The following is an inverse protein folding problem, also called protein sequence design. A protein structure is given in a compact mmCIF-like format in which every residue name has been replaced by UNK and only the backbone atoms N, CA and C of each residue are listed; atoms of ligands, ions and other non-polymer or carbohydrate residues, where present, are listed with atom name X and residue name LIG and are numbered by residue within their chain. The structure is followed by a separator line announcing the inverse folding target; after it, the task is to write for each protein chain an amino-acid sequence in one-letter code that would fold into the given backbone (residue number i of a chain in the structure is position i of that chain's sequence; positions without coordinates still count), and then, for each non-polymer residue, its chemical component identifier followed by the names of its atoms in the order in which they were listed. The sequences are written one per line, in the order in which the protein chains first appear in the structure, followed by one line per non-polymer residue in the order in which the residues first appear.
data_IF_826351165150
#
_entry.id   IF_826351165150
#
_cell.length_a   1.000
_cell.length_b   1.000
_cell.length_c   1.000
_cell.angle_alpha   90.00
_cell.angle_beta   90.00
_cell.angle_gamma   90.00
#
_symmetry.space_group_name_H-M   'P 1'
#
loop_
_entity.id
_entity.type
_entity.pdbx_description
1 polymer ?
#
# COMPACT_ATOMS: atom_id res chain seq x y z
N UNK A 1 14.88 -8.06 9.74
CA UNK A 1 15.54 -9.52 10.51
C UNK A 1 16.33 -9.70 9.38
N UNK A 2 17.33 -10.17 9.99
CA UNK A 2 18.34 -10.98 9.48
C UNK A 2 18.77 -12.11 10.74
N UNK A 3 18.88 -13.52 10.04
CA UNK A 3 20.15 -14.05 11.18
C UNK A 3 20.97 -14.81 10.34
N UNK A 4 21.61 -15.48 10.99
CA UNK A 4 23.03 -15.84 10.39
C UNK A 4 22.85 -17.13 10.46
N UNK A 5 23.17 -17.39 9.09
CA UNK A 5 23.42 -19.28 8.71
C UNK A 5 24.03 -20.05 9.58
N UNK A 6 22.81 -20.77 10.55
CA UNK A 6 23.40 -21.73 11.59
C UNK A 6 23.93 -23.08 10.96
N UNK A 7 23.21 -23.84 9.58
CA UNK A 7 23.27 -24.84 9.20
C UNK A 7 22.92 -24.31 7.62
N UNK A 8 24.25 -25.39 6.64
CA UNK A 8 23.87 -25.27 5.07
C UNK A 8 23.83 -26.77 4.48
N UNK A 9 22.51 -26.75 4.02
CA UNK A 9 22.21 -28.01 3.36
C UNK A 9 22.50 -28.00 2.11
N UNK A 10 23.62 -28.86 2.07
CA UNK A 10 24.19 -28.90 0.44
C UNK A 10 23.79 -30.21 -0.30
N UNK A 11 22.73 -30.75 0.07
CA UNK A 11 21.38 -31.34 -0.68
C UNK A 11 20.33 -31.36 -0.82
N UNK A 12 20.03 -30.60 -2.49
CA UNK A 12 18.35 -30.59 -2.27
C UNK A 12 17.50 -31.58 -2.28
N UNK A 13 16.73 -31.80 -0.88
CA UNK A 13 15.93 -33.18 -0.67
C UNK A 13 14.08 -32.64 -0.91
N UNK A 14 13.45 -33.06 -2.43
CA UNK A 14 12.27 -32.67 -2.57
C UNK A 14 11.44 -32.24 -1.76
N UNK A 15 11.46 -33.62 -0.74
CA UNK A 15 10.29 -33.80 -0.21
C UNK A 15 10.20 -32.75 0.93
N UNK A 16 11.85 -32.46 1.68
CA UNK A 16 11.70 -31.41 2.63
C UNK A 16 11.73 -29.90 2.17
N UNK A 17 11.62 -29.89 0.78
CA UNK A 17 10.96 -28.53 0.33
C UNK A 17 9.90 -28.00 0.80
N UNK A 18 9.36 -26.35 0.65
CA UNK A 18 8.25 -26.15 0.91
C UNK A 18 7.08 -26.72 0.16
N UNK A 19 5.81 -26.55 1.03
CA UNK A 19 4.72 -27.17 0.28
C UNK A 19 4.08 -26.81 -0.78
N UNK A 20 4.50 -25.37 -1.22
CA UNK A 20 4.04 -25.09 -2.54
C UNK A 20 5.11 -25.07 -3.75
N UNK A 21 6.34 -25.39 -3.64
CA UNK A 21 6.64 -26.10 -4.61
C UNK A 21 6.23 -27.74 -5.30
N UNK A 22 5.60 -28.29 -4.42
CA UNK A 22 4.81 -29.31 -4.75
C UNK A 22 3.75 -29.28 -5.87
N UNK A 23 3.23 -28.06 -5.33
CA UNK A 23 2.18 -28.13 -5.90
C UNK A 23 2.46 -27.25 -7.70
N UNK A 24 3.80 -27.49 -8.17
CA UNK A 24 4.16 -26.99 -9.50
C UNK A 24 3.70 -27.89 -10.46
N UNK A 25 2.88 -27.69 -11.62
CA UNK A 25 2.64 -28.54 -12.62
C UNK A 25 3.91 -28.46 -13.30
N UNK A 26 4.05 -29.82 -14.28
CA UNK A 26 5.85 -30.28 -14.52
C UNK A 26 5.41 -31.05 -16.06
N UNK A 27 4.13 -30.28 -16.83
CA UNK A 27 3.83 -31.04 -17.93
C UNK A 27 3.96 -29.34 -19.27
N UNK A 28 4.41 -30.37 -20.85
CA UNK A 28 4.68 -29.58 -22.04
C UNK A 28 3.33 -29.16 -22.46
N UNK A 29 2.06 -29.52 -22.20
CA UNK A 29 0.92 -29.20 -22.26
C UNK A 29 -0.11 -30.05 -21.42
N UNK A 30 -1.50 -28.66 -21.23
CA UNK A 30 -2.50 -29.56 -20.63
C UNK A 30 -3.34 -30.31 -21.17
N UNK A 31 -3.66 -31.17 -20.61
CA UNK A 31 -4.56 -32.28 -21.39
C UNK A 31 -6.27 -31.67 -21.57
N UNK A 32 -7.30 -32.15 -22.69
CA UNK A 32 -7.92 -31.91 -23.05
C UNK A 32 -9.00 -31.92 -21.88
N UNK A 33 -8.76 -33.00 -20.67
CA UNK A 33 -9.56 -33.02 -19.39
C UNK A 33 -9.48 -32.30 -18.41
N UNK A 34 -8.16 -31.69 -18.33
CA UNK A 34 -8.02 -30.81 -17.64
C UNK A 34 -9.15 -29.26 -18.16
N UNK A 35 -9.07 -28.93 -19.44
CA UNK A 35 -10.00 -27.75 -19.80
C UNK A 35 -11.75 -28.54 -20.16
N UNK A 36 -12.20 -29.41 -19.71
CA UNK A 36 -13.32 -29.55 -19.64
C UNK A 36 -14.09 -29.52 -17.97
N UNK A 37 -12.84 -30.28 -17.32
CA UNK A 37 -13.19 -29.83 -16.22
C UNK A 37 -13.08 -28.92 -15.31
N UNK A 38 -12.33 -27.11 -16.40
CA UNK A 38 -12.82 -26.26 -15.99
C UNK A 38 -14.02 -25.72 -16.32
N UNK A 39 -14.44 -26.48 -17.26
CA UNK A 39 -15.74 -25.92 -17.86
C UNK A 39 -16.98 -26.32 -16.86
N UNK A 40 -17.19 -27.79 -16.08
CA UNK A 40 -17.24 -28.25 -14.71
C UNK A 40 -17.30 -27.27 -13.40
N UNK A 41 -16.57 -26.44 -13.39
CA UNK A 41 -16.24 -25.95 -12.26
C UNK A 41 -15.57 -26.78 -11.08
N UNK A 42 -15.12 -27.67 -11.81
CA UNK A 42 -14.00 -28.94 -10.44
C UNK A 42 -13.37 -28.26 -9.61
N UNK A 43 -13.31 -28.32 -8.17
CA UNK A 43 -12.78 -28.05 -7.85
C UNK A 43 -10.69 -28.20 -8.13
N UNK A 44 -9.82 -27.34 -7.97
CA UNK A 44 -8.46 -27.64 -8.06
C UNK A 44 -7.75 -29.20 -7.75
N UNK A 45 -8.47 -29.06 -6.18
CA UNK A 45 -7.98 -30.41 -6.14
C UNK A 45 -8.22 -31.82 -6.10
N UNK A 46 -9.34 -31.49 -6.87
CA UNK A 46 -9.75 -32.88 -7.42
C UNK A 46 -9.71 -33.22 -8.98
N UNK A 47 -8.93 -32.45 -9.49
CA UNK A 47 -8.17 -32.50 -10.61
C UNK A 47 -6.94 -33.39 -11.02
N UNK A 48 -6.92 -34.17 -11.05
CA UNK A 48 -6.05 -35.39 -11.54
C UNK A 48 -5.41 -35.78 -12.71
N UNK A 49 -5.77 -34.77 -13.70
CA UNK A 49 -4.93 -35.00 -15.12
C UNK A 49 -3.82 -33.92 -15.57
N UNK A 50 -3.85 -33.51 -14.48
CA UNK A 50 -2.66 -32.71 -14.67
C UNK A 50 -1.48 -33.39 -13.65
N UNK A 51 0.05 -33.33 -14.22
CA UNK A 51 1.12 -33.89 -13.18
C UNK A 51 1.58 -32.73 -12.37
N UNK A 52 1.52 -32.85 -11.26
CA UNK A 52 2.46 -31.95 -10.53
C UNK A 52 3.87 -32.60 -9.75
N UNK A 53 4.36 -31.34 -8.76
CA UNK A 53 5.85 -32.34 -8.85
C UNK A 53 5.34 -33.47 -7.41
N UNK A 54 4.39 -33.00 -6.46
CA UNK A 54 3.78 -34.55 -5.69
C UNK A 54 3.38 -35.46 -6.25
N UNK A 55 2.58 -35.90 -7.20
CA UNK A 55 3.01 -37.05 -7.77
C UNK A 55 4.13 -37.62 -8.12
N UNK A 56 5.38 -36.79 -8.47
CA UNK A 56 6.77 -37.31 -8.76
C UNK A 56 7.61 -37.39 -7.01
N UNK A 57 6.89 -37.30 -6.21
CA UNK A 57 7.66 -36.94 -4.75
C UNK A 57 8.59 -39.04 -4.69
N UNK A 58 9.55 -39.19 -4.23
CA UNK A 58 9.83 -40.42 -4.10
C UNK A 58 10.05 -41.20 -5.04
N UNK A 59 10.55 -40.64 -6.64
CA UNK A 59 10.22 -41.39 -7.49
C UNK A 59 11.57 -40.77 -8.69
N UNK A 60 12.23 -41.42 -9.13
CA UNK A 60 13.01 -40.96 -9.51
C UNK A 60 13.54 -39.55 -10.58
N UNK A 61 12.09 -39.62 -11.36
CA UNK A 61 11.46 -38.13 -11.26
C UNK A 61 11.25 -37.05 -10.98
N UNK A 62 11.27 -37.20 -9.77
CA UNK A 62 11.75 -35.42 -9.15
C UNK A 62 12.72 -34.86 -9.42
N UNK A 63 13.74 -35.64 -9.81
CA UNK A 63 14.44 -34.68 -10.39
C UNK A 63 14.86 -34.30 -12.37
N UNK A 64 14.04 -34.52 -12.96
CA UNK A 64 14.45 -34.42 -13.94
C UNK A 64 12.82 -34.32 -14.96
N UNK A 65 13.00 -34.18 -16.06
CA UNK A 65 11.32 -34.21 -16.66
C UNK A 65 10.50 -33.22 -16.79
N UNK A 66 11.57 -32.12 -16.30
CA UNK A 66 10.38 -30.99 -16.18
C UNK A 66 10.11 -30.34 -17.36
N UNK A 67 9.14 -29.58 -17.43
CA UNK A 67 8.65 -28.71 -18.66
C UNK A 67 7.19 -27.62 -18.37
N UNK A 68 7.57 -26.43 -19.72
CA UNK A 68 6.77 -25.43 -18.99
C UNK A 68 5.68 -25.32 -20.64
N UNK A 69 4.95 -24.85 -20.22
CA UNK A 69 3.67 -24.67 -21.07
C UNK A 69 3.71 -23.82 -22.38
N UNK A 70 4.50 -22.62 -21.96
CA UNK A 70 5.03 -21.51 -22.79
C UNK A 70 6.62 -21.52 -22.64
N UNK A 71 6.65 -20.92 -23.93
CA UNK A 71 7.97 -20.52 -24.17
C UNK A 71 8.38 -18.94 -24.08
N UNK A 72 9.33 -18.39 -23.76
CA UNK A 72 9.83 -17.31 -23.35
C UNK A 72 11.15 -17.04 -24.82
N UNK A 73 11.23 -16.03 -25.03
CA UNK A 73 12.50 -15.34 -25.56
C UNK A 73 13.49 -14.68 -24.94
N UNK A 74 13.11 -14.13 -23.63
CA UNK A 74 14.52 -13.78 -22.73
C UNK A 74 13.45 -14.11 -21.40
N UNK A 75 14.74 -14.51 -20.17
CA UNK A 75 13.92 -14.49 -18.84
C UNK A 75 14.46 -13.17 -18.17
N UNK A 76 15.05 -12.18 -18.67
CA UNK A 76 15.13 -10.78 -18.28
C UNK A 76 14.14 -9.52 -18.62
N UNK A 77 13.84 -8.44 -18.22
CA UNK A 77 12.75 -7.50 -18.45
C UNK A 77 13.87 -6.35 -18.91
N UNK A 78 13.69 -5.41 -19.98
CA UNK A 78 14.00 -4.44 -20.43
C UNK A 78 14.44 -3.48 -19.20
N UNK A 79 13.63 -3.13 -18.80
CA UNK A 79 13.74 -2.58 -17.33
C UNK A 79 13.34 -3.41 -15.99
N UNK A 80 14.64 -3.07 -15.04
CA UNK A 80 14.86 -4.10 -13.89
C UNK A 80 14.42 -3.34 -13.04
N UNK A 81 13.33 -1.75 -12.98
CA UNK A 81 13.12 -1.26 -12.16
C UNK A 81 11.45 -0.77 -12.25
N UNK A 82 10.29 -0.70 -10.77
CA UNK A 82 9.28 -0.65 -10.71
C UNK A 82 9.37 1.04 -11.34
N UNK A 83 8.44 1.62 -11.79
CA UNK A 83 8.51 3.06 -12.28
C UNK A 83 7.69 3.66 -10.77
N UNK A 84 7.08 2.83 -9.55
CA UNK A 84 7.07 3.29 -8.49
C UNK A 84 7.97 3.55 -7.62
N UNK A 85 9.41 3.20 -7.77
CA UNK A 85 10.57 3.44 -7.32
C UNK A 85 11.20 4.22 -7.75
N UNK A 86 10.85 5.19 -8.73
CA UNK A 86 11.27 6.41 -9.43
C UNK A 86 10.54 7.47 -9.01
N UNK A 87 9.44 7.40 -8.59
CA UNK A 87 8.36 8.41 -8.16
C UNK A 87 8.86 9.17 -6.60
N UNK A 88 9.05 10.01 -6.94
CA UNK A 88 9.12 10.73 -5.31
C UNK A 88 8.27 10.93 -4.27
N UNK A 89 7.05 11.75 -4.68
CA UNK A 89 6.08 12.22 -3.54
C UNK A 89 5.42 11.08 -3.53
N UNK A 90 4.56 10.77 -2.27
CA UNK A 90 3.10 9.81 -2.38
C UNK A 90 2.25 10.34 -3.28
N UNK A 91 1.97 11.74 -3.50
CA UNK A 91 0.89 12.25 -4.43
C UNK A 91 1.34 11.99 -5.78
N UNK A 92 2.78 11.79 -6.48
CA UNK A 92 3.43 11.48 -7.89
C UNK A 92 2.80 9.98 -7.95
N UNK A 93 2.67 9.04 -6.78
CA UNK A 93 2.27 7.53 -6.85
C UNK A 93 0.87 7.45 -6.93
N UNK A 94 0.05 8.45 -6.66
CA UNK A 94 -0.96 7.95 -6.40
C UNK A 94 -1.76 8.85 -7.69
N UNK A 95 -1.59 9.90 -8.30
CA UNK A 95 -1.61 10.42 -9.90
C UNK A 95 -0.72 9.52 -10.54
N UNK A 96 -0.18 8.77 -10.62
CA UNK A 96 -0.21 7.76 -11.88
C UNK A 96 -0.87 6.17 -11.54
N UNK A 97 -1.12 6.24 -10.43
CA UNK A 97 -1.45 4.76 -10.15
C UNK A 97 -3.06 5.19 -10.82
N UNK A 98 -3.89 6.76 -10.86
CA UNK A 98 -4.94 7.08 -11.45
C UNK A 98 -4.90 6.83 -12.41
N UNK A 99 -4.28 7.87 -13.23
CA UNK A 99 -3.84 7.86 -14.50
C UNK A 99 -3.79 6.43 -15.49
N UNK A 100 -3.18 5.28 -14.48
CA UNK A 100 -3.23 3.88 -15.38
C UNK A 100 -4.31 3.28 -15.38
N UNK A 101 -5.63 3.86 -14.07
CA UNK A 101 -6.67 3.25 -13.51
C UNK A 101 -8.10 4.56 -14.91
N UNK A 102 -7.52 5.39 -15.37
CA UNK A 102 -7.84 6.11 -16.47
C UNK A 102 -7.46 5.17 -18.05
N UNK A 103 -6.38 4.35 -18.24
CA UNK A 103 -6.13 3.89 -19.31
C UNK A 103 -6.91 2.27 -19.42
N UNK A 104 -7.35 1.86 -18.28
CA UNK A 104 -7.74 0.78 -18.54
C UNK A 104 -8.99 0.68 -18.44
N UNK A 105 -9.58 -0.18 -19.70
CA UNK A 105 -10.87 0.14 -19.26
C UNK A 105 -11.92 -1.22 -18.68
N UNK A 106 -11.05 -2.29 -18.20
CA UNK A 106 -11.71 -3.03 -17.38
C UNK A 106 -12.24 -2.71 -15.81
N UNK A 107 -11.27 -1.28 -15.65
CA UNK A 107 -10.95 -0.27 -14.18
C UNK A 107 -12.01 0.49 -14.35
N UNK A 108 -12.58 0.52 -13.25
CA UNK A 108 -13.65 1.83 -12.90
C UNK A 108 -12.80 2.58 -11.97
N UNK A 109 -12.74 4.11 -13.02
CA UNK A 109 -11.60 5.03 -11.65
C UNK A 109 -12.03 5.54 -10.84
N UNK A 110 -13.30 5.75 -10.79
CA UNK A 110 -14.43 6.54 -9.78
C UNK A 110 -14.62 5.54 -8.65
N UNK A 111 -15.05 4.10 -8.88
CA UNK A 111 -14.78 3.48 -7.69
C UNK A 111 -13.24 3.38 -6.87
N UNK A 112 -12.08 3.21 -7.69
CA UNK A 112 -10.88 3.13 -7.20
C UNK A 112 -10.68 4.57 -6.32
N UNK A 113 -11.07 5.30 -6.95
CA UNK A 113 -11.00 6.97 -5.86
C UNK A 113 -11.92 7.17 -4.68
N UNK A 114 -13.27 6.51 -4.74
CA UNK A 114 -14.43 6.31 -3.98
C UNK A 114 -13.48 5.43 -2.80
N UNK A 115 -13.15 4.02 -2.86
CA UNK A 115 -12.61 2.96 -2.03
C UNK A 115 -11.11 3.93 -1.43
N UNK A 116 -10.07 4.79 -2.52
CA UNK A 116 -9.37 5.17 -1.23
C UNK A 116 -9.58 6.48 -0.52
N UNK A 117 -10.31 7.06 -0.58
CA UNK A 117 -11.11 8.03 0.06
C UNK A 117 -11.31 7.41 1.63
N UNK A 118 -12.14 6.54 1.21
CA UNK A 118 -12.75 5.64 2.66
C UNK A 118 -11.99 5.01 3.06
N UNK A 119 -10.82 4.42 2.60
CA UNK A 119 -9.89 3.17 3.40
C UNK A 119 -8.63 3.90 3.80
N UNK A 120 -8.44 4.84 3.19
CA UNK A 120 -6.92 5.25 3.23
C UNK A 120 -7.25 6.78 3.95
N UNK A 121 -7.16 7.67 2.66
CA UNK A 121 -7.18 9.15 3.06
C UNK A 121 -8.41 9.46 4.32
N UNK A 122 -9.53 9.38 4.32
CA UNK A 122 -10.28 9.79 5.81
C UNK A 122 -9.85 9.43 6.68
N UNK A 123 -9.31 7.93 7.12
CA UNK A 123 -8.79 7.41 8.21
C UNK A 123 -7.49 7.55 8.58
N UNK A 124 -6.61 7.79 7.56
CA UNK A 124 -5.49 8.81 7.57
C UNK A 124 -5.29 10.36 8.36
N UNK A 125 -6.35 11.02 7.71
CA UNK A 125 -6.74 12.32 8.07
C UNK A 125 -7.24 12.23 9.68
N UNK A 126 -8.23 11.83 9.58
CA UNK A 126 -8.73 11.60 11.45
C UNK A 126 -7.93 11.22 12.15
N UNK A 127 -7.15 10.29 11.62
CA UNK A 127 -6.29 9.75 12.94
C UNK A 127 -5.09 10.31 13.26
N UNK A 128 -4.81 11.35 12.32
CA UNK A 128 -3.18 12.42 12.31
C UNK A 128 -4.08 13.59 12.98
N UNK A 129 -5.60 13.68 12.87
CA UNK A 129 -6.11 15.17 13.71
C UNK A 129 -6.17 14.34 14.93
N UNK A 130 -6.70 13.38 15.40
CA UNK A 130 -6.75 13.04 16.69
C UNK A 130 -5.53 13.08 17.79
N UNK A 131 -4.74 12.27 16.69
CA UNK A 131 -3.38 12.24 17.33
C UNK A 131 -2.72 13.48 17.68
N UNK A 132 -2.41 14.27 16.58
CA UNK A 132 -2.12 15.64 16.58
C UNK A 132 -2.71 16.36 18.17
N UNK A 133 -4.21 16.09 18.61
CA UNK A 133 -4.84 16.88 19.53
C UNK A 133 -4.21 16.45 20.74
N UNK A 134 -3.90 14.81 20.99
CA UNK A 134 -3.52 14.28 22.24
C UNK A 134 -2.02 14.33 21.83
N UNK A 135 -1.05 14.80 21.71
CA UNK A 135 0.25 14.19 21.33
C UNK A 135 1.08 14.63 22.67
N UNK A 136 2.25 14.18 22.24
CA UNK A 136 3.49 14.86 23.08
C UNK A 136 4.17 15.48 22.71
N UNK A 137 5.15 16.18 23.39
CA UNK A 137 6.42 17.31 23.06
C UNK A 137 7.41 16.26 23.55
N UNK A 138 8.54 16.34 22.39
CA UNK A 138 9.70 16.25 22.59
C UNK A 138 10.79 16.70 22.71
N UNK A 139 11.53 16.84 23.86
CA UNK A 139 12.64 17.47 23.62
C UNK A 139 14.10 17.34 22.85
N UNK A 140 14.68 18.32 22.12
CA UNK A 140 15.64 18.48 21.18
C UNK A 140 17.07 17.96 21.55
N UNK A 141 17.19 17.97 22.24
CA UNK A 141 18.19 17.76 23.17
C UNK A 141 18.55 16.79 24.30
N UNK A 142 17.48 16.04 24.87
CA UNK A 142 17.55 14.87 25.96
C UNK A 142 16.67 13.78 25.36
N UNK A 143 15.78 14.02 24.26
CA UNK A 143 14.79 13.55 23.51
C UNK A 143 14.02 13.38 24.85
N UNK A 144 13.66 13.46 26.26
CA UNK A 144 12.61 12.96 27.03
C UNK A 144 11.24 13.67 26.51
N UNK A 145 10.01 12.80 26.92
CA UNK A 145 8.96 13.43 26.60
C UNK A 145 8.26 14.04 27.40
N UNK A 146 7.24 14.80 27.26
CA UNK A 146 6.30 15.24 27.98
C UNK A 146 4.71 15.49 27.44
N UNK A 147 3.69 15.23 28.97
CA UNK A 147 2.23 14.63 28.32
C UNK A 147 1.84 15.71 27.59
N UNK A 148 2.56 17.27 28.41
CA UNK A 148 2.06 18.50 28.24
C UNK A 148 3.00 19.05 28.52
N UNK A 149 3.08 20.65 27.27
CA UNK A 149 4.13 21.56 27.36
C UNK A 149 3.68 22.17 29.18
N UNK A 150 5.20 22.26 29.66
CA UNK A 150 5.71 22.82 30.82
C UNK A 150 5.34 24.50 30.96
N UNK A 151 4.94 25.14 31.77
CA UNK A 151 4.90 26.72 31.64
C UNK A 151 6.03 27.49 31.61
N UNK A 152 7.14 26.83 31.72
CA UNK A 152 8.28 27.49 30.92
C UNK A 152 8.68 27.46 29.93
N UNK A 153 7.86 26.44 29.20
CA UNK A 153 7.78 26.32 27.56
C UNK A 153 8.92 25.69 26.68
N UNK A 154 10.11 25.24 27.72
CA UNK A 154 11.16 24.63 27.70
C UNK A 154 11.19 23.60 28.47
N UNK A 155 12.02 22.57 28.35
CA UNK A 155 12.55 21.58 28.95
C UNK A 155 13.60 21.49 29.90
N UNK A 156 13.33 21.09 31.51
CA UNK A 156 14.69 21.03 32.09
C UNK A 156 16.39 20.84 31.87
N UNK A 157 16.77 20.95 30.94
CA UNK A 157 17.57 20.77 30.06
C UNK A 157 18.11 22.32 29.30
N UNK A 158 17.10 23.29 29.58
CA UNK A 158 17.30 24.21 28.59
C UNK A 158 16.92 24.17 26.94
N UNK A 159 16.79 22.94 26.14
CA UNK A 159 16.36 22.93 24.92
C UNK A 159 14.39 23.24 24.74
N UNK A 160 14.40 23.26 23.64
CA UNK A 160 13.17 23.50 22.89
C UNK A 160 12.51 22.21 22.93
N UNK A 161 10.96 21.99 23.53
CA UNK A 161 10.43 21.14 22.49
C UNK A 161 9.84 21.37 21.73
N UNK A 162 9.15 20.35 20.98
CA UNK A 162 8.77 20.24 19.76
C UNK A 162 7.35 19.16 19.61
N UNK A 163 6.17 19.62 19.24
CA UNK A 163 5.03 18.67 18.95
C UNK A 163 5.84 17.64 18.09
N UNK A 164 5.31 16.39 18.10
CA UNK A 164 5.44 14.72 17.73
C UNK A 164 5.04 14.75 16.29
N UNK A 165 3.35 15.32 15.71
CA UNK A 165 2.94 15.38 15.16
C UNK A 165 3.11 16.94 14.25
N UNK A 166 3.23 17.13 13.32
CA UNK A 166 3.27 18.98 12.57
C UNK A 166 1.68 18.56 11.87
N UNK A 167 1.58 20.44 12.15
CA UNK A 167 0.37 20.59 11.18
C UNK A 167 0.53 20.35 9.65
N UNK A 168 1.64 20.02 8.96
CA UNK A 168 1.92 19.50 7.84
C UNK A 168 1.44 18.63 8.05
N UNK A 169 1.88 17.03 8.94
CA UNK A 169 1.25 16.19 8.31
C UNK A 169 -0.25 15.93 8.54
N UNK A 170 -1.06 16.73 8.69
CA UNK A 170 -2.51 16.53 9.30
C UNK A 170 -3.03 16.85 7.73
N UNK A 171 -2.48 17.97 7.23
CA UNK A 171 -2.72 18.93 6.18
C UNK A 171 -2.32 18.10 4.63
N UNK A 172 -1.61 17.38 4.77
CA UNK A 172 -0.67 16.88 3.86
C UNK A 172 -2.31 15.96 2.70
N UNK A 173 -2.71 15.57 3.02
CA UNK A 173 -3.86 14.25 2.72
C UNK A 173 -5.49 15.30 2.34
N UNK A 174 -5.15 16.38 3.08
CA UNK A 174 -6.67 17.26 2.73
C UNK A 174 -6.68 17.43 1.15
N UNK A 175 -5.59 18.21 1.15
CA UNK A 175 -5.27 18.93 -0.28
C UNK A 175 -6.08 17.74 -1.71
N UNK A 176 -5.10 16.67 -1.35
CA UNK A 176 -5.32 15.64 -2.23
C UNK A 176 -6.54 14.94 -2.20
N UNK A 177 -7.39 14.77 -1.19
CA UNK A 177 -8.72 14.73 -0.97
C UNK A 177 -9.84 15.59 -1.25
N UNK A 178 -9.79 16.48 -1.58
CA UNK A 178 -10.48 17.74 -1.76
C UNK A 178 -10.41 17.50 -3.52
N UNK A 179 -8.91 17.52 -3.92
CA UNK A 179 -8.90 17.40 -5.83
C UNK A 179 -9.57 16.65 -6.16
N UNK A 180 -9.49 15.40 -5.07
CA UNK A 180 -10.29 14.02 -6.03
C UNK A 180 -12.46 14.29 -6.17
N UNK A 181 -12.19 14.33 -4.89
CA UNK A 181 -13.79 14.65 -4.85
C UNK A 181 -14.16 15.95 -5.56
N UNK A 182 -13.69 16.92 -6.33
CA UNK A 182 -14.13 17.84 -7.14
C UNK A 182 -13.78 16.87 -8.67
N UNK A 183 -12.62 16.31 -8.44
CA UNK A 183 -12.36 15.84 -10.18
C UNK A 183 -13.16 14.73 -10.62
N UNK A 184 -13.75 13.48 -9.54
CA UNK A 184 -13.74 12.23 -9.89
C UNK A 184 -15.90 12.70 -8.93
N UNK A 185 -16.22 11.62 -9.71
CA UNK A 185 -17.96 11.18 -8.91
C UNK A 185 -17.98 10.24 -7.96
N UNK A 186 -17.89 10.94 -6.95
CA UNK A 186 -17.84 10.20 -5.75
C UNK A 186 -19.61 10.33 -4.89
N UNK A 187 -19.22 9.20 -3.89
CA UNK A 187 -20.54 9.43 -3.23
C UNK A 187 -20.72 11.23 -2.62
N UNK A 188 -21.69 11.61 -2.27
CA UNK A 188 -22.42 12.71 -1.79
C UNK A 188 -22.10 12.79 0.07
N UNK A 189 -21.96 11.75 0.42
CA UNK A 189 -21.44 11.51 1.56
C UNK A 189 -19.59 11.15 1.95
N UNK A 190 -18.85 10.83 0.42
CA UNK A 190 -17.42 10.87 0.87
C UNK A 190 -17.72 12.84 0.90
N UNK A 191 -18.21 13.01 -0.45
CA UNK A 191 -17.87 14.55 -0.72
C UNK A 191 -18.15 15.48 0.42
N UNK A 192 -19.34 15.77 1.48
CA UNK A 192 -19.48 16.34 2.78
C UNK A 192 -18.39 16.06 3.27
N UNK A 193 -18.06 14.74 3.44
CA UNK A 193 -17.15 13.86 4.88
C UNK A 193 -15.77 14.92 4.32
N UNK A 194 -15.30 14.90 3.49
CA UNK A 194 -14.25 15.73 3.46
C UNK A 194 -14.02 16.81 3.42
N UNK A 195 -15.71 17.40 2.96
CA UNK A 195 -15.60 18.69 3.41
C UNK A 195 -15.98 19.37 5.13
N UNK A 196 -16.16 18.56 5.37
CA UNK A 196 -16.44 18.68 6.95
C UNK A 196 -15.27 18.51 7.55
N UNK A 197 -14.22 17.93 7.36
CA UNK A 197 -13.09 17.65 7.62
C UNK A 197 -12.30 18.69 7.33
N UNK A 198 -12.45 19.45 6.91
CA UNK A 198 -11.76 20.48 5.67
C UNK A 198 -12.02 21.13 6.81
N UNK A 199 -12.85 22.13 7.60
CA UNK A 199 -13.80 22.82 8.34
C UNK A 199 -13.49 22.52 9.76
N UNK A 200 -13.03 21.09 9.97
CA UNK A 200 -12.63 20.69 11.56
C UNK A 200 -11.13 21.42 11.52
N UNK A 201 -9.93 20.93 10.37
CA UNK A 201 -8.67 21.23 10.16
C UNK A 201 -8.83 22.66 10.53
N UNK A 202 -9.27 23.10 10.00
CA UNK A 202 -9.43 24.95 9.66
C UNK A 202 -9.81 25.75 11.37
N UNK A 203 -10.60 25.15 11.72
CA UNK A 203 -11.57 25.63 13.08
C UNK A 203 -9.96 25.14 14.29
N UNK A 204 -9.50 23.94 14.12
CA UNK A 204 -8.12 23.54 15.14
C UNK A 204 -7.10 24.74 14.73
N UNK A 205 -6.65 24.65 13.74
CA UNK A 205 -5.23 25.40 13.37
C UNK A 205 -5.34 26.86 13.17
N UNK A 206 -6.94 27.27 12.39
CA UNK A 206 -7.11 28.95 12.53
C UNK A 206 -6.34 28.78 11.14
N UNK A 207 -6.73 30.69 10.77
CA UNK A 207 -6.12 30.96 9.61
C UNK A 207 -4.50 31.21 10.01
N UNK A 208 -3.55 30.74 8.87
CA UNK A 208 -2.53 30.82 9.16
C UNK A 208 -1.27 32.28 9.36
N UNK A 209 -0.53 32.21 9.76
CA UNK A 209 0.12 33.48 10.39
C UNK A 209 0.81 33.65 8.91
N UNK A 210 0.35 35.01 8.36
CA UNK A 210 0.91 35.73 6.79
C UNK A 210 -0.42 35.35 6.07
N UNK A 211 -1.64 34.65 6.01
CA UNK A 211 -2.22 35.20 5.50
C UNK A 211 -2.65 36.11 5.13
N UNK A 212 -2.62 36.86 3.97
CA UNK A 212 -3.12 38.61 3.90
C UNK A 212 -4.88 38.48 3.21
N UNK A 213 -5.32 39.19 4.51
CA UNK A 213 -6.55 39.04 4.09
C UNK A 213 -7.13 40.19 3.05
N UNK A 214 -7.63 39.39 2.18
CA UNK A 214 -8.16 40.45 0.87
C UNK A 214 -9.36 40.94 1.48
N UNK A 215 -9.31 41.84 0.68
CA UNK A 215 -10.77 43.01 0.63
C UNK A 215 -12.12 41.89 0.93
N UNK A 216 -12.11 40.91 -0.32
CA UNK A 216 -13.27 40.26 -0.50
C UNK A 216 -14.01 39.48 1.05
N UNK A 217 -12.61 39.30 1.51
CA UNK A 217 -12.88 38.64 3.28
C UNK A 217 -13.90 38.96 3.71
N UNK A 218 -14.48 40.24 3.91
CA UNK A 218 -15.21 41.80 4.65
C UNK A 218 -16.54 41.56 3.61
N UNK A 219 -16.69 41.10 2.66
CA UNK A 219 -17.58 41.58 1.70
C UNK A 219 -19.10 40.58 2.00
#
# INVERSE_FOLDING_TARGET
LMDAPLLVQPLVLPHESQPQAHNLEVTKSLPLEFFESTLQQVKASDVSSVEIIKSRLETERQFYDYFSTHSTSSLTTSKSRSAYSTLGSMLDKFDMQIKNAELIDAVNTSEIVSNVISTHLVPDIMGNLRAYARQNFRCTGCGKSYRRMPLIQTCVCGHKLIPTITRGSVEKYLKLAKRLVEKYDVSEYQRGRIHALSDEIELVFGKSQGDQSLLTDYA
#
